data_IF_682023421540
#
_entry.id   IF_682023421540
#
_cell.length_a   1.000
_cell.length_b   1.000
_cell.length_c   1.000
_cell.angle_alpha   90.00
_cell.angle_beta   90.00
_cell.angle_gamma   90.00
#
_symmetry.space_group_name_H-M   'P 1'
#
loop_
_entity.id
_entity.type
_entity.pdbx_description
1 polymer ?
#
# COMPACT_ATOMS: atom_id res chain seq x y z
N UNK A 1 16.22 46.31 18.04
CA UNK A 1 15.62 45.30 17.56
C UNK A 1 16.63 44.38 17.67
N UNK A 2 16.52 43.42 18.17
CA UNK A 2 17.62 42.39 18.69
C UNK A 2 17.88 41.68 17.36
N UNK A 3 19.27 41.23 17.27
CA UNK A 3 19.46 40.27 15.76
C UNK A 3 18.87 39.07 15.78
N UNK A 4 18.27 38.53 16.75
CA UNK A 4 17.47 37.57 16.19
C UNK A 4 15.72 38.07 15.55
N UNK A 5 15.70 38.94 15.98
CA UNK A 5 13.80 39.76 15.44
C UNK A 5 14.51 39.76 13.58
N UNK A 6 15.58 40.77 13.46
CA UNK A 6 15.74 40.92 12.21
C UNK A 6 15.82 39.73 11.39
N UNK A 7 17.13 38.51 11.92
CA UNK A 7 16.59 37.42 10.79
C UNK A 7 15.28 36.89 10.93
N UNK A 8 14.41 36.57 11.87
CA UNK A 8 12.94 36.73 11.67
C UNK A 8 12.36 36.84 10.51
N UNK A 9 12.29 38.56 10.82
CA UNK A 9 12.01 39.23 9.75
C UNK A 9 12.95 39.38 7.81
N UNK A 10 14.16 38.92 8.29
CA UNK A 10 14.45 38.65 6.49
C UNK A 10 14.33 37.34 5.90
N UNK A 11 13.72 36.31 7.02
CA UNK A 11 13.44 35.42 6.25
C UNK A 11 11.83 35.04 6.14
N UNK A 12 11.29 35.96 6.88
CA UNK A 12 9.66 36.23 6.47
C UNK A 12 9.59 36.84 5.06
N UNK A 13 10.11 37.73 5.36
CA UNK A 13 9.78 38.57 3.78
C UNK A 13 10.72 38.05 2.57
N UNK A 14 11.85 37.57 3.26
CA UNK A 14 12.50 35.96 1.44
C UNK A 14 11.46 35.41 1.24
N UNK A 15 10.76 34.60 2.04
CA UNK A 15 9.83 33.76 1.85
C UNK A 15 8.61 34.09 1.31
N UNK A 16 7.81 35.23 1.81
CA UNK A 16 6.95 36.34 1.24
C UNK A 16 7.73 36.45 -0.42
N UNK A 17 8.85 36.49 -0.50
CA UNK A 17 8.48 37.47 -2.40
C UNK A 17 8.24 36.45 -3.08
N UNK A 18 7.85 34.79 -3.15
CA UNK A 18 7.37 34.43 -3.26
C UNK A 18 5.78 33.99 -3.82
N UNK A 19 5.21 35.12 -3.26
CA UNK A 19 3.43 34.94 -3.47
C UNK A 19 3.63 35.74 -4.41
N UNK A 20 2.15 35.00 -4.93
CA UNK A 20 1.86 35.93 -6.15
C UNK A 20 1.01 37.46 -6.19
N UNK A 21 1.15 37.87 -6.58
CA UNK A 21 0.41 39.69 -6.79
C UNK A 21 -0.94 39.52 -6.52
N UNK A 22 -1.38 40.39 -5.67
CA UNK A 22 -2.51 40.07 -4.95
C UNK A 22 -3.27 39.15 -4.33
N UNK A 23 -2.22 38.34 -3.96
CA UNK A 23 -2.49 37.05 -2.54
C UNK A 23 -2.62 37.89 -1.57
N UNK A 24 -3.43 37.51 -0.44
CA UNK A 24 -3.81 37.44 0.84
C UNK A 24 -2.82 36.53 1.82
N UNK A 25 -2.22 36.62 2.80
CA UNK A 25 -1.70 36.35 3.42
C UNK A 25 -1.71 36.51 5.47
N UNK A 26 -1.75 35.45 5.73
CA UNK A 26 -1.56 35.40 7.65
C UNK A 26 -0.49 35.33 8.44
N UNK A 27 0.17 35.76 9.18
CA UNK A 27 1.09 35.19 10.55
C UNK A 27 0.67 34.59 11.29
N UNK A 28 0.94 32.82 11.36
CA UNK A 28 0.60 31.92 12.39
C UNK A 28 2.01 32.01 13.56
N UNK A 29 1.90 32.22 14.56
CA UNK A 29 2.53 32.13 15.34
C UNK A 29 2.44 31.02 16.62
N UNK A 30 3.64 30.20 16.85
CA UNK A 30 3.60 28.88 17.82
C UNK A 30 4.67 29.37 18.66
N UNK A 31 4.70 29.83 19.82
CA UNK A 31 5.66 30.26 20.90
C UNK A 31 6.09 28.85 21.98
N UNK A 32 7.07 28.10 21.29
CA UNK A 32 7.37 26.42 22.43
C UNK A 32 8.05 27.31 23.42
N UNK A 33 9.49 28.47 23.21
CA UNK A 33 9.89 29.16 24.33
C UNK A 33 9.18 30.16 24.84
N UNK A 34 8.41 30.22 25.98
CA UNK A 34 8.08 31.18 26.30
C UNK A 34 9.08 32.22 26.54
N UNK A 35 10.48 31.96 27.08
CA UNK A 35 10.99 33.47 27.27
C UNK A 35 11.97 34.28 25.92
N UNK A 36 11.26 33.77 25.02
CA UNK A 36 11.13 34.98 24.22
C UNK A 36 10.50 36.32 24.37
N UNK A 37 11.48 37.45 24.02
CA UNK A 37 10.97 38.96 24.37
C UNK A 37 9.64 39.51 23.66
N UNK A 38 9.60 38.77 22.65
CA UNK A 38 8.07 39.04 21.80
C UNK A 38 7.17 38.20 22.48
N UNK A 39 6.17 38.50 22.62
CA UNK A 39 4.93 37.88 22.94
C UNK A 39 4.16 37.39 21.38
N UNK A 40 2.91 36.85 21.18
CA UNK A 40 2.32 36.22 20.02
C UNK A 40 1.96 37.32 19.28
N UNK A 41 1.41 38.06 19.75
CA UNK A 41 0.76 39.09 18.84
C UNK A 41 1.50 40.51 18.42
N UNK A 42 2.61 40.27 19.23
CA UNK A 42 3.78 41.42 18.67
C UNK A 42 4.37 40.74 17.71
N UNK A 43 4.76 39.61 17.89
CA UNK A 43 5.77 38.88 16.75
C UNK A 43 4.43 38.60 15.25
N UNK A 44 3.47 38.29 15.46
CA UNK A 44 2.31 38.34 14.21
C UNK A 44 2.34 39.56 14.07
N UNK A 45 2.18 40.95 14.86
CA UNK A 45 2.32 42.20 13.75
C UNK A 45 3.42 42.58 13.62
N UNK A 46 4.46 42.20 14.32
CA UNK A 46 5.97 42.93 13.78
C UNK A 46 6.18 42.09 12.50
N UNK A 47 6.32 40.93 12.09
CA UNK A 47 6.67 40.09 11.10
C UNK A 47 5.64 40.27 9.88
N UNK A 48 4.03 40.25 10.39
CA UNK A 48 3.28 40.97 9.21
C UNK A 48 3.73 42.69 8.55
N UNK A 49 3.91 42.95 9.73
CA UNK A 49 4.10 44.50 9.24
C UNK A 49 5.66 44.66 8.21
N UNK A 50 7.01 43.52 8.71
CA UNK A 50 7.44 43.64 8.08
C UNK A 50 7.68 43.14 6.55
N UNK A 51 7.11 42.01 6.17
CA UNK A 51 6.48 41.91 4.80
C UNK A 51 5.30 42.60 4.44
N UNK A 52 4.41 43.29 4.75
CA UNK A 52 3.60 44.56 4.40
C UNK A 52 4.61 45.70 3.92
N UNK A 53 6.05 45.99 4.50
CA UNK A 53 6.66 47.45 3.86
C UNK A 53 7.71 46.69 2.83
N UNK A 54 7.99 45.50 2.70
CA UNK A 54 9.28 44.88 1.67
C UNK A 54 8.58 44.03 0.92
N UNK A 55 7.23 43.59 0.53
CA UNK A 55 6.96 42.70 -0.24
C UNK A 55 5.48 43.38 -1.06
N UNK A 56 5.72 44.17 -2.25
CA UNK A 56 4.17 44.89 -2.95
C UNK A 56 3.49 43.76 -3.67
N UNK A 57 2.18 44.35 -3.47
CA UNK A 57 1.16 43.43 -4.27
C UNK A 57 0.56 42.52 -3.26
N UNK A 58 0.85 42.41 -2.06
CA UNK A 58 0.34 41.07 -0.86
C UNK A 58 -1.04 42.15 0.57
N UNK A 59 -1.52 41.27 0.53
CA UNK A 59 -2.37 42.32 1.76
C UNK A 59 -2.87 40.82 2.69
N UNK A 60 -2.92 41.43 4.12
CA UNK A 60 -3.24 40.48 5.11
C UNK A 60 -5.02 39.92 5.44
N UNK A 61 -4.93 38.85 5.59
CA UNK A 61 -6.53 38.24 5.65
C UNK A 61 -6.41 37.06 6.65
N UNK A 62 -7.12 37.58 7.89
CA UNK A 62 -6.55 36.47 9.02
C UNK A 62 -7.47 35.52 8.68
N UNK A 63 -8.72 35.71 8.41
CA UNK A 63 -9.89 34.73 8.21
C UNK A 63 -9.81 33.62 7.16
N UNK A 64 -8.99 34.12 5.67
CA UNK A 64 -8.70 32.81 4.91
C UNK A 64 -7.89 33.52 3.98
N UNK A 65 -6.33 32.88 4.55
CA UNK A 65 -5.51 33.79 3.64
C UNK A 65 -5.30 32.81 2.45
N UNK A 66 -4.52 33.26 1.39
CA UNK A 66 -4.07 32.27 0.39
C UNK A 66 -2.44 31.95 0.93
N UNK A 67 -1.77 32.96 1.62
CA UNK A 67 -0.68 32.02 2.11
C UNK A 67 -0.61 31.94 3.88
N UNK A 68 0.19 31.26 4.42
CA UNK A 68 0.03 30.97 6.04
C UNK A 68 1.38 30.63 6.39
N UNK A 69 2.05 31.57 6.60
CA UNK A 69 3.47 32.28 6.84
C UNK A 69 3.42 31.37 8.43
N UNK A 70 4.00 30.33 8.90
CA UNK A 70 4.42 29.93 10.39
C UNK A 70 5.82 30.27 10.92
N UNK A 71 5.44 30.74 12.07
CA UNK A 71 6.71 30.90 12.91
C UNK A 71 6.45 30.16 14.25
N UNK A 72 7.57 29.55 14.14
CA UNK A 72 7.74 28.55 15.20
C UNK A 72 9.15 28.65 16.20
N UNK A 73 8.65 29.19 17.68
CA UNK A 73 9.81 30.03 18.41
C UNK A 73 10.65 28.67 19.36
N UNK A 74 11.42 27.99 19.30
CA UNK A 74 11.91 26.60 20.15
C UNK A 74 13.11 27.78 20.76
N UNK A 75 13.44 26.47 21.62
CA UNK A 75 14.62 26.80 22.32
C UNK A 75 16.33 26.61 21.51
N UNK A 76 16.26 25.94 20.52
CA UNK A 76 17.15 26.05 19.81
C UNK A 76 17.48 26.52 19.03
N UNK A 77 16.26 27.06 17.67
CA UNK A 77 15.75 27.76 16.56
C UNK A 77 14.65 28.11 16.46
N UNK A 78 14.51 29.42 15.44
CA UNK A 78 13.20 29.56 14.45
C UNK A 78 13.30 28.97 13.49
N UNK A 79 11.98 28.43 13.39
CA UNK A 79 11.80 27.97 12.09
C UNK A 79 10.82 28.92 11.19
N UNK A 80 10.51 29.44 10.12
CA UNK A 80 9.65 29.90 9.29
C UNK A 80 9.20 29.62 8.18
N UNK A 81 8.01 29.14 8.34
CA UNK A 81 7.50 28.09 6.79
C UNK A 81 6.16 28.61 6.32
N UNK A 82 5.59 28.35 5.58
CA UNK A 82 4.27 28.05 4.72
C UNK A 82 3.91 26.38 4.67
N UNK A 83 4.19 25.89 3.82
CA UNK A 83 3.54 24.48 3.67
C UNK A 83 4.15 23.55 4.63
N UNK A 84 2.89 22.76 5.26
CA UNK A 84 2.96 21.66 6.24
C UNK A 84 3.25 20.02 5.12
N UNK A 85 3.79 19.28 4.50
CA UNK A 85 4.07 17.96 3.91
C UNK A 85 3.83 17.27 4.64
N UNK A 86 2.18 16.66 4.28
CA UNK A 86 1.72 15.61 5.04
C UNK A 86 2.60 14.25 4.70
N UNK A 87 2.99 13.73 5.65
CA UNK A 87 3.96 12.30 5.44
C UNK A 87 3.28 10.95 5.41
N UNK A 88 2.95 10.01 4.54
CA UNK A 88 2.26 9.01 5.10
C UNK A 88 2.02 8.59 6.29
N UNK A 89 2.34 9.09 7.55
CA UNK A 89 2.54 8.46 8.84
C UNK A 89 3.26 7.14 9.07
N UNK A 90 3.22 6.78 10.04
CA UNK A 90 3.63 5.46 10.52
C UNK A 90 4.98 5.01 11.19
N UNK A 91 5.58 3.96 10.63
CA UNK A 91 6.74 3.25 11.36
C UNK A 91 7.59 3.59 10.16
N UNK A 92 8.89 3.91 10.22
CA UNK A 92 10.01 3.53 9.07
C UNK A 92 9.97 1.81 8.80
N UNK A 93 9.79 1.42 7.46
CA UNK A 93 9.75 0.26 6.81
C UNK A 93 11.15 -0.69 7.32
N UNK A 94 10.76 -1.44 7.77
CA UNK A 94 12.22 -2.40 8.20
C UNK A 94 12.06 -2.80 9.77
N UNK A 95 11.31 -1.64 10.75
CA UNK A 95 11.55 -1.84 11.94
C UNK A 95 10.21 -3.02 12.74
N UNK A 96 9.79 -3.60 11.40
CA UNK A 96 8.23 -4.09 12.14
C UNK A 96 8.71 -5.77 11.94
N UNK A 97 9.61 -5.98 11.09
CA UNK A 97 9.96 -7.49 10.54
C UNK A 97 9.47 -7.64 9.08
N UNK A 98 9.25 -9.11 8.54
CA UNK A 98 8.87 -9.37 7.61
C UNK A 98 7.58 -9.61 7.44
N UNK A 99 6.69 -9.90 6.10
CA UNK A 99 5.31 -10.58 6.17
C UNK A 99 5.42 -10.94 4.16
N UNK A 100 4.96 -11.92 3.99
CA UNK A 100 4.38 -12.11 2.88
C UNK A 100 2.75 -11.52 2.60
N UNK A 101 3.08 -10.54 1.16
CA UNK A 101 1.56 -10.35 0.86
C UNK A 101 1.10 -11.11 -0.37
N UNK A 102 0.01 -11.59 -0.31
CA UNK A 102 -0.62 -12.26 -1.13
C UNK A 102 -1.78 -11.06 -2.18
N UNK A 103 -0.53 -10.81 -3.33
CA UNK A 103 -1.13 -9.98 -4.82
C UNK A 103 -1.61 -10.36 -5.30
N UNK A 104 -2.87 -10.19 -5.64
CA UNK A 104 -3.65 -10.17 -7.04
C UNK A 104 -3.31 -9.25 -7.89
N UNK A 105 -4.12 -9.02 -8.83
CA UNK A 105 -4.46 -7.84 -9.46
C UNK A 105 -5.49 -6.45 -9.10
N UNK A 106 -6.49 -7.61 -8.39
CA UNK A 106 -7.24 -6.58 -7.84
C UNK A 106 -6.99 -4.96 -6.79
N UNK A 107 -8.08 -4.60 -6.29
CA UNK A 107 -7.85 -3.27 -6.17
C UNK A 107 -7.30 -3.39 -4.38
N UNK A 108 -7.66 -4.26 -3.81
CA UNK A 108 -7.52 -4.67 -2.27
C UNK A 108 -6.21 -4.83 -2.07
N UNK A 109 -5.76 -6.03 -2.66
CA UNK A 109 -4.29 -6.27 -1.82
C UNK A 109 -2.86 -5.42 -1.71
N UNK A 110 -2.96 -4.26 -2.90
CA UNK A 110 -1.66 -3.33 -2.79
C UNK A 110 -2.28 -2.25 -1.86
N UNK A 111 -3.22 -2.26 -1.45
CA UNK A 111 -3.70 -1.37 -0.53
C UNK A 111 -3.52 -1.97 1.26
N UNK A 112 -3.92 -3.33 1.38
CA UNK A 112 -3.18 -4.49 1.94
C UNK A 112 -2.01 -4.00 2.89
N UNK A 113 -0.90 -4.34 1.50
CA UNK A 113 0.69 -4.20 1.34
C UNK A 113 0.56 -2.88 2.20
N UNK A 114 0.16 -1.97 1.70
CA UNK A 114 0.74 -0.22 2.14
C UNK A 114 0.68 -0.07 3.70
N UNK A 115 -0.77 -0.70 3.85
CA UNK A 115 -0.79 -0.55 5.51
C UNK A 115 -0.35 -1.23 6.32
N UNK A 116 0.23 -2.17 6.00
CA UNK A 116 1.07 -3.01 6.95
C UNK A 116 2.76 -2.36 6.66
N UNK A 117 3.23 -1.83 5.32
CA UNK A 117 4.53 -1.08 5.30
C UNK A 117 4.29 -0.32 6.12
N UNK A 118 3.49 0.77 6.33
CA UNK A 118 2.87 1.43 7.50
C UNK A 118 3.30 1.94 8.99
N UNK A 119 3.20 0.11 9.28
CA UNK A 119 3.67 -0.40 10.67
C UNK A 119 4.70 -0.35 10.50
N UNK A 120 5.74 -0.25 9.52
CA UNK A 120 7.04 -0.64 9.72
C UNK A 120 7.43 -1.94 9.00
N UNK A 121 6.41 -2.84 8.74
CA UNK A 121 6.67 -4.40 8.22
C UNK A 121 7.42 -4.31 6.42
N UNK A 122 8.44 -4.73 6.35
CA UNK A 122 9.14 -5.03 4.78
C UNK A 122 7.70 -6.18 4.22
N UNK A 123 7.83 -6.72 2.66
CA UNK A 123 6.78 -6.76 2.23
C UNK A 123 7.77 -7.89 1.03
N UNK A 124 7.66 -9.11 1.00
CA UNK A 124 7.90 -9.62 -0.22
C UNK A 124 6.59 -10.35 -0.35
N UNK A 125 6.09 -10.75 -2.09
CA UNK A 125 5.21 -9.94 -2.01
C UNK A 125 4.69 -11.82 -3.19
N UNK A 126 3.53 -12.67 -2.96
CA UNK A 126 3.22 -13.60 -4.04
C UNK A 126 2.15 -13.52 -4.98
N UNK A 127 2.12 -14.09 -5.97
CA UNK A 127 1.29 -13.79 -6.51
C UNK A 127 1.18 -15.03 -7.51
N UNK A 128 -0.29 -16.28 -7.52
CA UNK A 128 -0.77 -17.33 -8.12
C UNK A 128 -0.76 -17.20 -10.01
N UNK A 129 -0.17 -17.76 -10.72
CA UNK A 129 -0.87 -17.50 -12.01
C UNK A 129 -0.82 -19.05 -12.67
N UNK A 130 -1.87 -18.69 -13.38
CA UNK A 130 -2.45 -20.08 -13.87
C UNK A 130 -2.42 -20.18 -15.26
N UNK A 131 -1.39 -20.07 -16.06
CA UNK A 131 -1.74 -20.29 -17.42
C UNK A 131 -2.27 -21.64 -18.17
N UNK A 132 -2.96 -22.06 -19.03
CA UNK A 132 -3.22 -20.62 -20.04
C UNK A 132 -4.56 -19.88 -19.92
N UNK A 133 -5.27 -19.96 -18.81
CA UNK A 133 -6.33 -19.34 -18.00
C UNK A 133 -6.00 -18.34 -17.35
N UNK A 134 -5.09 -18.02 -17.27
CA UNK A 134 -4.59 -16.61 -16.53
C UNK A 134 -3.70 -16.13 -17.58
N UNK A 135 -3.86 -14.45 -18.03
CA UNK A 135 -3.52 -14.05 -19.45
C UNK A 135 -2.00 -13.68 -18.78
N UNK A 136 -0.55 -13.67 -19.63
CA UNK A 136 0.34 -12.51 -19.59
C UNK A 136 0.37 -11.30 -19.17
N UNK A 137 -0.97 -10.89 -19.87
CA UNK A 137 -1.18 -9.30 -19.17
C UNK A 137 -1.56 -9.04 -17.71
N UNK A 138 -2.03 -10.56 -17.21
CA UNK A 138 -2.80 -10.48 -15.49
C UNK A 138 -1.13 -10.41 -14.74
N UNK A 139 -0.54 -11.06 -15.59
CA UNK A 139 0.81 -11.26 -14.65
C UNK A 139 1.80 -9.72 -14.72
N UNK A 140 1.55 -9.26 -16.13
CA UNK A 140 1.82 -8.27 -16.25
C UNK A 140 1.55 -7.05 -15.11
N UNK A 141 0.33 -6.90 -15.39
CA UNK A 141 -0.60 -6.31 -14.08
C UNK A 141 0.08 -6.28 -12.91
N UNK A 142 0.46 -7.55 -12.08
CA UNK A 142 0.76 -7.49 -11.00
C UNK A 142 2.20 -7.32 -10.60
N UNK A 143 3.05 -7.58 -11.55
CA UNK A 143 4.18 -6.47 -11.81
C UNK A 143 4.45 -4.93 -11.92
N UNK A 144 3.49 -4.31 -12.17
CA UNK A 144 3.12 -3.00 -12.25
C UNK A 144 2.83 -2.90 -10.90
N UNK A 145 1.89 -3.09 -10.21
CA UNK A 145 1.17 -3.21 -9.08
C UNK A 145 2.43 -3.40 -8.19
N UNK A 146 3.43 -4.35 -7.93
CA UNK A 146 4.64 -4.19 -7.12
C UNK A 146 5.67 -3.41 -7.44
N UNK A 147 5.85 -2.54 -8.31
CA UNK A 147 6.30 -1.64 -9.21
C UNK A 147 6.09 -0.39 -8.33
N UNK A 148 4.85 0.11 -8.48
CA UNK A 148 4.09 1.21 -7.59
C UNK A 148 4.17 1.12 -6.14
N UNK A 149 4.54 0.10 -5.84
CA UNK A 149 4.51 0.09 -4.39
C UNK A 149 6.07 -0.01 -4.04
N UNK A 150 6.68 -0.33 -4.80
CA UNK A 150 8.30 -0.49 -4.44
C UNK A 150 9.00 1.51 -4.41
N UNK A 151 7.92 2.03 -4.93
CA UNK A 151 8.46 3.64 -5.72
C UNK A 151 8.58 4.13 -4.08
N UNK A 152 7.64 3.30 -2.93
CA UNK A 152 7.74 3.94 -1.76
C UNK A 152 8.51 3.58 -0.40
N UNK A 153 8.95 2.06 -0.88
CA UNK A 153 9.41 1.30 0.09
C UNK A 153 10.71 0.57 -0.53
N UNK A 154 11.20 0.83 -1.44
CA UNK A 154 12.29 -0.10 -2.12
C UNK A 154 12.21 -1.06 -2.87
N UNK A 155 13.23 -1.76 -3.21
CA UNK A 155 13.03 -3.09 -3.94
C UNK A 155 12.27 -4.27 -2.92
N UNK A 156 11.04 -4.77 -3.65
CA UNK A 156 10.16 -5.39 -3.63
C UNK A 156 10.33 -7.15 -4.33
N UNK A 157 10.32 -8.18 -3.40
CA UNK A 157 10.21 -9.44 -3.91
C UNK A 157 9.26 -9.67 -4.94
N UNK A 158 8.80 -10.18 -5.35
CA UNK A 158 7.78 -10.78 -6.35
C UNK A 158 7.81 -12.46 -6.34
N UNK A 159 7.05 -13.12 -5.84
CA UNK A 159 7.31 -14.96 -6.02
C UNK A 159 5.93 -14.65 -7.00
N UNK A 160 6.07 -16.09 -8.24
CA UNK A 160 4.91 -16.12 -9.15
C UNK A 160 4.83 -17.57 -8.96
N UNK A 161 3.54 -18.27 -8.64
CA UNK A 161 3.68 -19.78 -8.39
C UNK A 161 2.66 -19.98 -9.72
N UNK A 162 3.17 -21.50 -10.30
CA UNK A 162 2.64 -22.13 -11.40
C UNK A 162 1.50 -22.56 -10.38
N UNK A 163 0.55 -22.52 -10.66
CA UNK A 163 -0.83 -22.95 -9.55
C UNK A 163 -1.90 -23.51 -10.21
N UNK A 164 -1.33 -23.84 -12.26
CA UNK A 164 -2.78 -24.17 -13.10
C UNK A 164 -2.56 -25.33 -12.16
N UNK A 165 -2.01 -26.32 -12.44
CA UNK A 165 -1.86 -28.04 -11.60
C UNK A 165 -2.78 -28.41 -10.50
N UNK A 166 -2.44 -27.84 -9.52
CA UNK A 166 -3.08 -27.90 -8.11
C UNK A 166 -4.85 -27.13 -8.58
N UNK A 167 -4.74 -26.40 -9.47
CA UNK A 167 -6.51 -25.70 -9.59
C UNK A 167 -6.89 -26.60 -10.51
N UNK A 168 -6.04 -27.85 -11.44
CA UNK A 168 -6.68 -28.54 -12.00
C UNK A 168 -7.37 -29.68 -11.06
N UNK A 169 -6.36 -30.36 -10.43
CA UNK A 169 -7.10 -31.39 -9.45
C UNK A 169 -8.16 -30.89 -8.45
N UNK A 170 -7.33 -29.93 -7.81
CA UNK A 170 -9.07 -29.50 -6.57
C UNK A 170 -10.39 -29.55 -7.83
N UNK A 171 -10.31 -28.63 -8.84
CA UNK A 171 -11.47 -29.06 -9.92
C UNK A 171 -12.02 -30.49 -10.20
N UNK A 172 -11.10 -31.09 -10.24
CA UNK A 172 -11.05 -32.36 -10.34
C UNK A 172 -11.84 -33.64 -9.06
N UNK A 173 -11.37 -33.26 -8.37
CA UNK A 173 -11.68 -34.28 -6.78
C UNK A 173 -12.93 -33.40 -5.97
N UNK A 174 -12.52 -32.06 -5.37
CA UNK A 174 -13.45 -31.66 -4.89
C UNK A 174 -15.07 -30.87 -5.47
N UNK A 175 -16.02 -31.22 -4.60
CA UNK A 175 -17.61 -30.73 -5.10
C UNK A 175 -17.45 -29.54 -5.22
N UNK A 176 -17.96 -28.76 -7.08
CA UNK A 176 -17.60 -27.90 -7.39
C UNK A 176 -18.32 -26.85 -6.08
N UNK A 177 -19.26 -27.10 -5.63
CA UNK A 177 -19.37 -25.65 -4.51
C UNK A 177 -18.28 -25.36 -3.48
N UNK A 178 -17.82 -26.34 -3.23
CA UNK A 178 -16.15 -26.02 -2.47
C UNK A 178 -15.18 -26.15 -2.89
N UNK A 179 -14.89 -25.48 -4.58
CA UNK A 179 -13.35 -25.56 -5.24
C UNK A 179 -13.13 -24.24 -4.62
N UNK A 180 -13.92 -23.31 -4.56
CA UNK A 180 -13.30 -21.83 -4.18
C UNK A 180 -12.38 -21.76 -2.80
N UNK A 181 -13.38 -23.16 -1.96
CA UNK A 181 -12.82 -22.42 -0.29
C UNK A 181 -11.47 -23.37 -0.26
N UNK A 182 -11.41 -24.41 -1.24
CA UNK A 182 -10.04 -25.33 -0.83
C UNK A 182 -9.15 -24.54 -1.91
N UNK A 183 -9.18 -23.94 -3.12
CA UNK A 183 -8.45 -23.12 -3.91
C UNK A 183 -7.61 -21.84 -2.85
N UNK A 184 -8.44 -21.65 -2.21
CA UNK A 184 -8.17 -20.40 -0.78
C UNK A 184 -7.30 -21.16 0.19
N UNK A 185 -7.73 -22.66 0.56
CA UNK A 185 -6.67 -23.15 1.29
C UNK A 185 -5.53 -23.64 0.67
N UNK A 186 -5.56 -24.03 -0.84
CA UNK A 186 -3.94 -24.31 -1.32
C UNK A 186 -3.08 -23.36 -0.94
N UNK A 187 -3.79 -22.34 -1.73
CA UNK A 187 -3.15 -21.01 -1.74
C UNK A 187 -2.53 -20.63 -0.67
N UNK A 188 -3.08 -20.70 0.29
CA UNK A 188 -2.30 -20.21 2.17
C UNK A 188 -1.57 -21.73 2.40
N UNK A 189 -1.77 -22.89 2.25
CA UNK A 189 -0.94 -24.42 2.25
C UNK A 189 0.80 -23.45 1.26
N UNK A 190 0.72 -23.26 0.00
CA UNK A 190 1.93 -22.76 -0.57
C UNK A 190 2.51 -21.42 0.05
N UNK A 191 1.37 -20.10 0.48
CA UNK A 191 1.88 -19.05 0.98
C UNK A 191 2.66 -19.58 2.53
N UNK A 192 2.27 -20.15 3.40
CA UNK A 192 2.55 -20.80 4.36
C UNK A 192 3.84 -21.40 4.40
N UNK A 193 4.18 -22.44 3.71
CA UNK A 193 5.62 -22.85 3.12
C UNK A 193 6.15 -22.11 2.82
N UNK A 194 5.94 -21.13 1.51
CA UNK A 194 7.00 -19.90 1.70
C UNK A 194 7.58 -18.71 2.75
N UNK A 195 6.52 -18.55 3.47
CA UNK A 195 6.36 -17.99 4.76
C UNK A 195 7.92 -18.11 5.56
N UNK A 196 7.97 -19.80 5.67
CA UNK A 196 8.92 -20.82 6.79
C UNK A 196 10.36 -20.30 5.91
N UNK A 197 10.73 -20.62 4.00
CA UNK A 197 11.40 -20.51 3.32
C UNK A 197 12.35 -19.27 3.55
N UNK A 198 11.34 -18.00 3.56
CA UNK A 198 11.75 -16.71 3.45
C UNK A 198 12.18 -16.10 4.46
N UNK A 199 11.72 -16.90 5.96
CA UNK A 199 11.80 -16.32 7.20
C UNK A 199 11.12 -15.18 7.52
N UNK A 200 9.94 -15.02 7.04
CA UNK A 200 8.36 -13.85 6.94
C UNK A 200 8.02 -14.41 8.06
N UNK A 201 6.76 -13.56 8.80
CA UNK A 201 6.26 -13.87 10.32
C UNK A 201 4.80 -13.67 10.09
N UNK A 202 4.55 -13.58 9.24
CA UNK A 202 3.31 -13.53 8.58
C UNK A 202 2.58 -13.44 7.09
N UNK A 203 1.12 -13.75 7.28
CA UNK A 203 0.66 -13.41 5.43
C UNK A 203 0.01 -12.41 5.84
N UNK A 204 -0.15 -11.15 4.61
CA UNK A 204 -1.44 -10.32 4.35
C UNK A 204 -2.01 -10.51 3.08
N UNK A 205 -3.26 -10.52 3.36
CA UNK A 205 -4.17 -10.48 2.54
C UNK A 205 -5.10 -9.26 2.65
N UNK A 206 -5.67 -8.99 1.04
CA UNK A 206 -6.62 -8.21 0.97
C UNK A 206 -8.13 -8.15 1.15
N UNK A 207 -8.79 -9.48 2.47
CA UNK A 207 -9.68 -9.83 2.36
C UNK A 207 -10.47 -9.01 3.37
N UNK A 208 -11.60 -8.56 2.81
CA UNK A 208 -12.99 -7.52 3.55
C UNK A 208 -14.13 -8.19 3.94
N UNK A 209 -14.56 -8.06 5.28
CA UNK A 209 -15.41 -9.25 5.25
C UNK A 209 -16.84 -8.62 4.40
N UNK A 210 -17.51 -9.73 4.10
CA UNK A 210 -18.86 -9.91 3.15
C UNK A 210 -18.79 -9.33 1.85
N UNK A 211 -17.52 -8.89 1.94
CA UNK A 211 -17.32 -8.32 0.01
C UNK A 211 -17.73 -9.28 -1.06
N UNK A 212 -16.83 -10.77 -0.77
CA UNK A 212 -17.50 -11.97 -1.67
C UNK A 212 -18.20 -13.02 -0.98
N UNK A 213 -18.42 -14.15 -1.56
CA UNK A 213 -19.07 -15.66 -1.03
C UNK A 213 -17.67 -16.33 -0.13
N UNK A 214 -16.36 -15.75 -0.71
CA UNK A 214 -15.02 -16.32 0.38
C UNK A 214 -14.86 -15.49 1.23
N UNK A 215 -15.41 -14.34 1.54
CA UNK A 215 -14.79 -13.68 2.61
C UNK A 215 -15.96 -13.25 3.76
N UNK A 216 -16.50 -14.38 4.51
CA UNK A 216 -17.45 -14.33 5.45
C UNK A 216 -16.77 -15.61 6.31
N UNK A 217 -17.29 -15.08 7.39
CA UNK A 217 -16.67 -15.73 8.89
C UNK A 217 -16.23 -17.18 9.06
N UNK A 218 -17.37 -17.77 8.37
CA UNK A 218 -16.95 -19.33 8.32
C UNK A 218 -16.21 -19.72 7.30
N UNK A 219 -15.97 -18.89 6.20
CA UNK A 219 -15.25 -19.01 4.54
C UNK A 219 -13.51 -18.73 5.24
N UNK A 220 -13.64 -17.90 6.14
CA UNK A 220 -11.88 -17.11 6.69
C UNK A 220 -11.91 -18.38 7.57
N UNK A 221 -12.44 -18.63 8.49
CA UNK A 221 -12.29 -19.96 9.21
C UNK A 221 -11.88 -21.12 8.53
N UNK A 222 -12.87 -21.46 7.79
CA UNK A 222 -12.12 -23.28 7.04
C UNK A 222 -10.73 -22.57 6.07
N UNK A 223 -10.62 -21.70 5.82
CA UNK A 223 -9.67 -20.88 5.02
C UNK A 223 -8.09 -20.96 5.73
N UNK A 224 -8.52 -20.58 7.02
CA UNK A 224 -6.94 -20.06 7.63
C UNK A 224 -6.59 -21.38 8.75
N UNK A 225 -7.54 -22.37 8.88
CA UNK A 225 -7.36 -23.47 9.58
C UNK A 225 -5.72 -24.49 8.74
N UNK A 226 -5.61 -24.27 8.08
CA UNK A 226 -4.66 -24.78 7.29
C UNK A 226 -3.23 -24.39 6.97
N UNK A 227 -3.10 -23.11 8.27
CA UNK A 227 -1.47 -22.40 8.51
C UNK A 227 -2.02 -22.28 10.01
N UNK A 228 -0.92 -21.91 10.57
CA UNK A 228 -0.73 -21.46 12.36
C UNK A 228 -0.09 -19.93 12.16
N UNK A 229 0.19 -19.65 10.98
CA UNK A 229 1.00 -18.67 10.47
C UNK A 229 0.40 -17.13 10.63
N UNK A 230 0.53 -16.18 11.48
CA UNK A 230 -0.60 -15.30 11.71
C UNK A 230 -0.91 -14.44 10.22
N UNK A 231 -2.27 -14.48 9.58
CA UNK A 231 -2.64 -13.78 8.79
C UNK A 231 -3.18 -12.20 9.25
N UNK A 232 -3.08 -11.41 8.81
CA UNK A 232 -3.48 -10.05 9.06
C UNK A 232 -4.17 -9.84 7.57
N UNK A 233 -5.14 -8.97 8.11
CA UNK A 233 -6.24 -8.20 7.35
C UNK A 233 -6.58 -6.90 7.25
N UNK A 234 -5.81 -6.18 7.17
CA UNK A 234 -5.63 -4.94 7.13
C UNK A 234 -6.99 -4.37 6.85
N UNK A 235 -7.42 -4.39 5.65
CA UNK A 235 -8.91 -3.71 5.30
C UNK A 235 -10.31 -4.75 5.76
N UNK A 236 -10.03 -5.57 7.05
CA UNK A 236 -11.33 -6.14 7.33
C UNK A 236 -12.23 -5.14 7.38
N UNK A 237 -12.68 -4.52 8.05
CA UNK A 237 -13.67 -4.09 8.28
C UNK A 237 -13.84 -2.73 7.65
N UNK A 238 -12.98 -2.44 6.54
CA UNK A 238 -12.82 -1.09 6.10
C UNK A 238 -14.26 -1.29 4.69
N UNK A 239 -15.03 -0.09 4.73
CA UNK A 239 -15.73 -0.19 3.40
C UNK A 239 -15.02 0.45 2.41
N UNK A 240 -15.50 -0.33 1.23
CA UNK A 240 -14.72 -0.17 -0.30
C UNK A 240 -14.73 0.80 -0.79
N UNK A 241 -15.20 1.92 -0.53
CA UNK A 241 -14.96 3.02 -0.74
C UNK A 241 -13.80 3.74 -0.21
N UNK A 242 -13.79 3.56 1.25
CA UNK A 242 -12.06 3.87 1.60
C UNK A 242 -11.42 3.12 1.11
N UNK A 243 -11.61 2.14 0.69
CA UNK A 243 -10.38 1.25 0.42
C UNK A 243 -10.09 1.69 -1.39
N UNK A 244 -10.90 1.71 -1.98
CA UNK A 244 -11.10 3.08 -3.70
C UNK A 244 -10.00 4.41 -2.86
N UNK A 245 -10.49 4.76 -2.16
CA UNK A 245 -9.87 6.23 -1.59
C UNK A 245 -8.21 6.01 -1.52
N UNK A 246 -8.32 5.04 -0.73
CA UNK A 246 -6.46 4.69 -0.45
C UNK A 246 -6.10 3.93 -1.97
N UNK A 247 -6.60 3.60 -2.41
CA UNK A 247 -5.95 3.00 -3.58
C UNK A 247 -5.59 4.09 -4.97
N UNK A 248 -6.41 5.40 -4.60
CA UNK A 248 -5.78 6.09 -5.52
C UNK A 248 -5.07 7.37 -4.82
N UNK A 249 -4.88 7.18 -3.70
CA UNK A 249 -3.96 7.56 -2.69
C UNK A 249 -1.98 7.03 -2.60
N UNK A 250 -2.77 5.94 -3.24
CA UNK A 250 -1.07 4.85 -3.18
C UNK A 250 -1.25 5.05 -4.90
N UNK A 251 -1.62 5.48 -5.84
CA UNK A 251 -1.35 5.39 -7.18
C UNK A 251 -2.00 3.73 -8.13
N UNK A 252 -2.04 2.79 -7.13
CA UNK A 252 -2.73 1.33 -7.77
C UNK A 252 -3.98 1.37 -8.29
N UNK A 253 -4.75 2.28 -8.49
CA UNK A 253 -6.18 2.21 -8.61
C UNK A 253 -6.38 1.96 -10.57
N UNK A 254 -5.66 2.82 -11.16
CA UNK A 254 -5.84 2.94 -12.82
C UNK A 254 -5.46 1.25 -12.94
N UNK A 255 -3.83 0.96 -12.78
CA UNK A 255 -3.44 -0.44 -12.66
C UNK A 255 -4.70 -1.68 -12.32
N UNK A 256 -4.81 -1.31 -11.03
CA UNK A 256 -5.58 -2.64 -10.65
C UNK A 256 -7.37 -2.33 -11.13
N UNK A 257 -8.36 -1.45 -11.92
CA UNK A 257 -9.31 -1.62 -12.35
C UNK A 257 -9.43 -2.27 -13.78
N UNK A 258 -7.69 -2.32 -13.97
CA UNK A 258 -7.89 -2.84 -15.63
C UNK A 258 -8.57 -4.53 -15.75
N UNK A 259 -8.75 -5.00 -17.23
CA UNK A 259 -10.23 -5.99 -17.53
C UNK A 259 -9.09 -7.66 -17.57
N UNK A 260 -8.10 -7.57 -16.95
CA UNK A 260 -7.37 -8.89 -16.57
C UNK A 260 -7.40 -9.77 -15.36
N UNK A 261 -8.28 -10.72 -15.84
CA UNK A 261 -8.54 -11.72 -14.66
C UNK A 261 -7.84 -12.56 -13.91
N UNK A 262 -7.64 -12.41 -12.44
CA UNK A 262 -6.84 -13.56 -11.27
C UNK A 262 -7.34 -14.73 -11.29
N UNK A 263 -6.11 -15.88 -10.95
CA UNK A 263 -6.68 -16.90 -10.99
C UNK A 263 -7.57 -17.71 -10.02
N UNK A 264 -8.41 -16.81 -9.37
CA UNK A 264 -9.32 -16.89 -8.20
C UNK A 264 -10.89 -17.15 -8.99
N UNK A 265 -10.85 -16.86 -10.18
CA UNK A 265 -12.07 -16.44 -10.60
C UNK A 265 -11.90 -17.55 -11.81
N UNK A 266 -11.24 -18.15 -12.22
CA UNK A 266 -11.56 -18.73 -13.60
C UNK A 266 -12.09 -20.25 -13.62
N UNK A 267 -12.13 -20.51 -12.24
CA UNK A 267 -13.14 -22.01 -11.62
C UNK A 267 -14.26 -21.31 -10.82
N UNK A 268 -14.85 -20.45 -10.63
CA UNK A 268 -15.64 -19.52 -9.80
C UNK A 268 -17.01 -20.34 -10.12
N UNK A 269 -17.60 -21.53 -9.10
CA UNK A 269 -18.46 -22.22 -9.18
C UNK A 269 -19.96 -21.04 -9.47
N UNK A 270 -21.08 -21.57 -9.77
CA UNK A 270 -22.41 -20.44 -10.11
C UNK A 270 -22.65 -20.63 -8.96
N UNK A 271 -22.71 -21.21 -7.94
CA UNK A 271 -23.19 -21.21 -6.43
C UNK A 271 -22.42 -21.52 -5.85
N UNK A 272 -21.29 -20.54 -5.14
CA UNK A 272 -20.04 -21.20 -4.33
C UNK A 272 -20.85 -21.28 -2.75
N UNK A 273 -20.29 -21.55 -2.00
CA UNK A 273 -20.89 -22.15 -0.43
C UNK A 273 -20.26 -20.48 0.42
N UNK A 274 -21.18 -20.04 0.82
CA UNK A 274 -20.89 -19.00 1.66
C UNK A 274 -20.47 -19.28 3.21
N UNK A 275 -21.07 -20.60 3.65
CA UNK A 275 -20.81 -20.94 4.47
C UNK A 275 -20.38 -22.39 5.02
N UNK A 276 -19.55 -22.41 4.31
CA UNK A 276 -18.60 -23.74 4.11
C UNK A 276 -18.16 -24.70 5.79
N UNK A 277 -19.40 -25.95 5.88
CA UNK A 277 -18.93 -26.95 6.28
C UNK A 277 -17.63 -27.34 6.67
N UNK A 278 -16.85 -27.17 7.44
CA UNK A 278 -15.45 -27.38 7.52
C UNK A 278 -15.29 -28.96 7.67
N UNK A 279 -15.79 -29.95 7.99
CA UNK A 279 -15.65 -31.37 8.05
C UNK A 279 -16.01 -31.65 6.26
N UNK A 280 -16.86 -31.05 5.66
CA UNK A 280 -17.19 -31.00 4.62
C UNK A 280 -16.20 -30.92 3.63
N UNK A 281 -15.02 -29.80 3.69
CA UNK A 281 -14.25 -29.27 3.37
C UNK A 281 -13.28 -30.21 3.51
N UNK A 282 -12.74 -30.72 4.86
CA UNK A 282 -11.66 -31.70 4.89
C UNK A 282 -11.89 -33.23 3.93
N UNK A 283 -13.33 -33.29 3.82
CA UNK A 283 -13.55 -35.02 3.64
C UNK A 283 -13.30 -34.70 2.24
N UNK A 284 -14.24 -33.77 1.36
CA UNK A 284 -13.43 -33.27 0.01
C UNK A 284 -11.86 -33.27 -0.31
N UNK A 285 -11.42 -32.98 0.50
CA UNK A 285 -9.74 -32.51 0.29
C UNK A 285 -8.81 -33.48 0.83
N UNK A 286 -9.24 -34.34 1.39
CA UNK A 286 -8.76 -35.52 1.81
C UNK A 286 -9.17 -36.66 1.10
N UNK A 287 -9.82 -36.88 -0.23
CA UNK A 287 -9.70 -38.01 -0.93
C UNK A 287 -8.72 -37.96 -1.78
N UNK A 288 -7.44 -36.70 -1.72
CA UNK A 288 -5.97 -36.72 -3.04
C UNK A 288 -4.58 -36.08 -1.74
N UNK A 289 -4.21 -36.50 -1.83
CA UNK A 289 -2.85 -35.93 -1.02
C UNK A 289 -2.30 -34.82 -1.86
N UNK A 290 -2.43 -33.62 -1.59
CA UNK A 290 -2.16 -32.30 -2.13
C UNK A 290 -0.56 -32.40 -1.83
N UNK A 291 -0.07 -32.39 -0.80
CA UNK A 291 1.06 -32.26 -0.14
C UNK A 291 2.14 -32.12 -1.20
N UNK A 292 2.65 -33.04 -2.07
CA UNK A 292 3.16 -33.22 -3.04
C UNK A 292 3.59 -32.32 -4.09
N UNK A 293 1.99 -31.92 -4.32
CA UNK A 293 1.68 -30.67 -5.16
C UNK A 293 1.79 -29.41 -4.91
N UNK A 294 1.73 -28.63 -3.57
CA UNK A 294 2.05 -28.23 -2.88
C UNK A 294 3.33 -27.60 -2.97
N UNK A 295 4.12 -28.89 -2.75
CA UNK A 295 5.78 -28.46 -2.42
C UNK A 295 6.20 -28.33 -4.07
N UNK A 296 5.92 -28.87 -4.81
CA UNK A 296 6.07 -29.08 -6.42
C UNK A 296 5.69 -27.37 -6.57
N UNK A 297 4.77 -26.82 -6.18
CA UNK A 297 4.41 -25.33 -6.41
C UNK A 297 5.10 -24.33 -6.32
N UNK A 298 5.95 -24.93 -4.72
CA UNK A 298 6.76 -23.85 -3.87
C UNK A 298 8.29 -23.82 -4.83
N UNK A 299 8.80 -25.29 -4.65
CA UNK A 299 10.05 -25.62 -5.50
C UNK A 299 10.01 -24.69 -7.22
N UNK A 300 8.64 -24.37 -7.87
CA UNK A 300 8.68 -23.98 -9.04
C UNK A 300 8.55 -22.39 -8.91
N UNK A 301 8.08 -22.00 -7.63
CA UNK A 301 8.56 -20.42 -7.89
C UNK A 301 9.67 -19.59 -8.70
N UNK A 302 9.09 -18.97 -9.23
CA UNK A 302 10.08 -17.90 -10.04
C UNK A 302 9.62 -16.80 -9.08
N UNK A 303 11.42 -16.21 -9.18
CA UNK A 303 11.54 -15.10 -8.28
C UNK A 303 11.59 -13.80 -8.41
N UNK A 304 11.53 -12.87 -8.94
CA UNK A 304 12.18 -11.33 -9.68
C UNK A 304 11.94 -10.48 -8.29
N UNK A 305 12.67 -9.58 -8.09
CA UNK A 305 13.27 -7.95 -7.48
C UNK A 305 12.74 -7.00 -8.25
N UNK A 306 11.82 -6.48 -8.03
CA UNK A 306 11.11 -5.38 -8.60
C UNK A 306 11.18 -3.96 -7.30
N UNK A 307 12.00 -2.61 -8.22
CA UNK A 307 11.86 -1.51 -8.31
C UNK A 307 11.13 -0.64 -8.80
N UNK A 308 11.27 0.34 -8.67
CA UNK A 308 10.78 1.84 -9.42
C UNK A 308 11.24 1.67 -10.72
N UNK A 309 12.17 1.10 -11.11
CA UNK A 309 12.92 1.35 -12.49
C UNK A 309 12.74 0.13 -12.96
N UNK A 310 12.30 -1.35 -12.43
CA UNK A 310 12.00 -2.45 -13.38
C UNK A 310 11.37 -2.14 -14.73
N UNK A 311 12.04 -2.74 -15.61
CA UNK A 311 11.32 -2.78 -16.77
C UNK A 311 10.84 -4.35 -17.41
N UNK A 312 9.77 -4.40 -17.51
CA UNK A 312 9.95 -6.49 -18.30
C UNK A 312 10.57 -6.35 -19.39
N UNK A 313 10.72 -7.93 -20.10
CA UNK A 313 11.33 -8.20 -20.39
C UNK A 313 11.12 -7.56 -22.15
N UNK A 314 9.89 -7.29 -22.46
CA UNK A 314 9.27 -7.18 -23.67
C UNK A 314 9.61 -5.63 -23.74
N UNK A 315 9.59 -4.25 -22.36
CA UNK A 315 10.11 -3.16 -22.18
C UNK A 315 11.37 -2.66 -22.81
N UNK A 316 12.17 -3.85 -22.06
CA UNK A 316 13.90 -3.98 -22.55
C UNK A 316 13.76 -4.29 -24.03
N UNK A 317 13.34 -5.13 -24.59
CA UNK A 317 13.82 -5.78 -26.11
C UNK A 317 13.32 -4.41 -26.87
N UNK A 318 12.04 -3.85 -26.75
CA UNK A 318 11.70 -2.71 -27.67
C UNK A 318 12.03 -1.22 -27.54
N UNK A 319 13.05 -0.95 -26.22
CA UNK A 319 13.96 -0.20 -25.49
C UNK A 319 15.24 -0.50 -27.20
N UNK A 320 15.82 -1.41 -26.76
CA UNK A 320 16.83 -2.21 -27.28
C UNK A 320 16.35 -1.77 -29.06
N UNK A 321 15.97 -1.88 -29.85
CA UNK A 321 15.32 -1.81 -31.24
C UNK A 321 14.78 0.21 -31.67
N UNK A 322 14.48 0.78 -30.37
CA UNK A 322 15.07 2.47 -30.91
C UNK A 322 16.18 2.79 -30.70
N UNK A 323 17.05 1.98 -29.60
CA UNK A 323 18.48 2.76 -29.98
C UNK A 323 19.13 2.19 -31.07
N UNK A 324 18.84 1.41 -32.18
CA UNK A 324 19.37 1.44 -33.80
C UNK A 324 18.43 1.90 -34.42
#
# INVERSE_FOLDING_TARGET
MCIRDRAIYEAAIQLARDFDEGSTFKIDVKRVDKSFHLDTYALQREVGGAILKNVEGVSVNVKQPDHEVRVEIRLDAVYIFEKIIQGSGGLPVGTGGKTLLMLSGGIDSPVAGMEVMKRGVTIEAIHFHSPPFTSEKAKDKVIELTRILSERVGPIKLHIVPFTELQKQINKVVHPRYTMTSTRRMMMRVSDALVHKIGANAIVNGENLGQVASQTLKSMYAINHVTSTPVLRPLLTLDKEDIIKKARDIGTYETSIQPFEDCCTIFTPKNPVTEPDFDKVEKYEGVFNFDDMVQTAVDNIETMTIDQNYKSEKEQSTDALIED
#
